data_IF_261596320924
#
_entry.id   IF_261596320924
#
_cell.length_a   1.000
_cell.length_b   1.000
_cell.length_c   1.000
_cell.angle_alpha   90.00
_cell.angle_beta   90.00
_cell.angle_gamma   90.00
#
_symmetry.space_group_name_H-M   'P 1'
#
loop_
_entity.id
_entity.type
_entity.pdbx_description
1 polymer ?
#
# COMPACT_ATOMS: atom_id res chain seq x y z
N UNK A 1 15.96 16.20 -1.12
CA UNK A 1 16.84 14.52 -0.57
C UNK A 1 16.59 14.39 0.04
N UNK A 2 15.94 13.05 0.60
CA UNK A 2 15.30 11.79 1.81
C UNK A 2 16.51 11.65 1.94
N UNK A 3 16.91 11.70 2.85
CA UNK A 3 18.12 11.01 4.00
C UNK A 3 17.37 10.49 5.24
N UNK A 4 18.11 9.20 5.54
CA UNK A 4 17.59 8.15 6.53
C UNK A 4 18.75 8.47 7.57
N UNK A 5 18.79 8.50 9.01
CA UNK A 5 20.31 8.53 9.81
C UNK A 5 19.64 7.36 10.48
N UNK A 6 21.03 6.39 9.79
CA UNK A 6 21.32 5.14 11.05
C UNK A 6 19.89 4.06 11.22
N UNK A 7 18.64 4.01 11.27
CA UNK A 7 17.75 3.43 11.55
C UNK A 7 17.24 2.44 10.35
N UNK A 8 17.88 1.48 9.97
CA UNK A 8 17.20 0.52 9.06
C UNK A 8 17.04 -0.90 9.66
N UNK A 9 15.96 -1.41 8.98
CA UNK A 9 15.50 -0.77 7.69
C UNK A 9 14.44 0.09 7.57
N UNK A 10 14.86 1.40 6.85
CA UNK A 10 13.74 2.55 6.37
C UNK A 10 13.42 2.31 4.87
N UNK A 11 11.79 2.27 4.93
CA UNK A 11 11.35 2.34 3.34
C UNK A 11 10.43 3.79 3.15
N UNK A 12 10.34 4.12 1.67
CA UNK A 12 9.57 4.98 1.55
C UNK A 12 8.39 5.11 0.89
N UNK A 13 7.47 5.42 1.22
CA UNK A 13 5.87 5.50 1.29
C UNK A 13 5.81 6.50 -0.14
N UNK A 14 5.22 6.05 -0.75
CA UNK A 14 4.53 6.78 -2.25
C UNK A 14 3.36 6.56 -2.05
N UNK A 15 2.69 7.71 -2.88
CA UNK A 15 1.34 7.92 -3.47
C UNK A 15 1.18 8.60 -4.77
N UNK A 16 0.09 7.99 -5.28
CA UNK A 16 0.01 8.34 -7.27
C UNK A 16 -1.79 7.38 -7.87
N UNK A 17 -1.72 7.40 -8.84
CA UNK A 17 -2.72 7.02 -9.56
C UNK A 17 -1.88 6.39 -11.04
N UNK A 18 -0.55 6.69 -11.63
CA UNK A 18 -0.26 6.13 -12.58
C UNK A 18 1.01 5.40 -12.31
N UNK A 19 1.15 3.94 -12.46
CA UNK A 19 2.39 3.44 -12.54
C UNK A 19 3.82 3.50 -12.82
N UNK A 20 3.79 4.50 -14.07
CA UNK A 20 4.85 5.03 -14.31
C UNK A 20 5.68 6.04 -13.34
N UNK A 21 4.55 6.98 -13.29
CA UNK A 21 4.15 7.98 -12.78
C UNK A 21 5.35 7.79 -11.24
N UNK A 22 4.40 6.95 -10.47
CA UNK A 22 5.32 6.53 -9.49
C UNK A 22 7.12 5.88 -9.23
N UNK A 23 6.72 4.68 -10.41
CA UNK A 23 8.02 3.87 -10.53
C UNK A 23 9.03 5.07 -10.75
N UNK A 24 8.93 5.69 -11.64
CA UNK A 24 10.06 7.24 -11.86
C UNK A 24 10.19 7.78 -10.90
N UNK A 25 9.00 8.12 -9.75
CA UNK A 25 9.24 8.73 -7.98
C UNK A 25 10.23 7.93 -7.53
N UNK A 26 10.40 6.53 -7.68
CA UNK A 26 10.66 5.45 -7.00
C UNK A 26 12.29 5.70 -7.28
N UNK A 27 12.43 5.62 -8.74
CA UNK A 27 14.06 5.44 -9.37
C UNK A 27 14.47 6.42 -8.87
N UNK A 28 13.95 8.08 -8.78
CA UNK A 28 14.75 8.77 -8.93
C UNK A 28 14.61 9.01 -7.06
N UNK A 29 14.04 9.33 -6.48
CA UNK A 29 14.21 8.90 -4.65
C UNK A 29 15.07 7.41 -4.43
N UNK A 30 15.93 6.80 -5.38
CA UNK A 30 16.77 5.95 -5.10
C UNK A 30 18.03 6.42 -5.07
N UNK A 31 18.36 6.87 -6.35
CA UNK A 31 19.20 7.60 -6.79
C UNK A 31 19.52 8.91 -5.73
N UNK A 32 18.98 9.83 -5.39
CA UNK A 32 19.37 10.86 -4.01
C UNK A 32 19.21 10.06 -2.96
N UNK A 33 19.31 8.67 -2.98
CA UNK A 33 19.38 8.05 -1.33
C UNK A 33 19.23 6.65 -1.61
N UNK A 34 20.65 6.19 -1.99
CA UNK A 34 20.60 4.63 -2.15
C UNK A 34 20.30 3.47 -0.77
N UNK A 35 20.42 4.29 0.39
CA UNK A 35 19.72 3.74 1.63
C UNK A 35 18.56 3.82 1.52
N UNK A 36 17.53 3.78 0.43
CA UNK A 36 16.16 3.11 1.13
C UNK A 36 16.38 1.93 0.63
N UNK A 37 15.60 1.07 2.01
CA UNK A 37 15.79 -0.33 1.96
C UNK A 37 14.56 -1.17 1.09
N UNK A 38 13.42 -0.23 1.27
CA UNK A 38 12.02 -0.82 0.74
C UNK A 38 11.31 0.57 -0.12
N UNK A 39 10.54 0.40 -0.66
CA UNK A 39 9.00 1.37 -1.14
C UNK A 39 7.97 0.72 -0.31
N UNK A 40 6.94 1.46 -0.06
CA UNK A 40 5.78 0.94 0.54
C UNK A 40 4.57 2.05 -0.64
N UNK A 41 3.12 1.48 -1.18
CA UNK A 41 2.57 2.05 -2.26
C UNK A 41 1.19 2.48 -1.10
N UNK A 42 1.34 3.80 -1.08
CA UNK A 42 -0.13 3.97 -0.08
C UNK A 42 -1.50 3.79 -1.01
N UNK A 43 -2.18 3.10 -0.30
CA UNK A 43 -3.58 2.44 -1.34
C UNK A 43 -4.79 2.69 -0.04
N UNK A 44 -4.29 3.30 0.81
CA UNK A 44 -5.27 3.53 2.02
C UNK A 44 -5.68 4.77 3.22
N UNK A 45 -4.79 6.00 2.20
CA UNK A 45 -5.19 7.13 2.66
C UNK A 45 -6.88 7.64 2.21
N UNK A 46 -7.28 8.09 2.97
CA UNK A 46 -9.00 8.65 2.47
C UNK A 46 -9.07 9.83 2.63
N UNK A 47 -7.89 10.83 2.83
CA UNK A 47 -7.73 12.38 2.52
C UNK A 47 -8.71 12.44 0.88
N UNK A 48 -9.61 13.60 1.25
CA UNK A 48 -10.00 14.00 0.38
C UNK A 48 -9.32 14.74 -0.90
N UNK A 49 -8.35 15.09 -0.47
CA UNK A 49 -7.49 15.32 -1.87
C UNK A 49 -6.57 14.80 -2.19
N UNK A 50 -6.45 13.23 -1.59
CA UNK A 50 -5.65 12.43 -2.30
C UNK A 50 -6.99 11.32 -2.73
N UNK A 51 -8.05 11.37 -2.36
CA UNK A 51 -8.73 10.94 -3.46
C UNK A 51 -9.18 11.43 -4.76
N UNK A 52 -9.11 12.79 -5.01
CA UNK A 52 -9.54 13.58 -5.77
C UNK A 52 -8.08 13.26 -6.86
N UNK A 53 -7.09 13.21 -6.41
CA UNK A 53 -5.94 13.20 -7.34
C UNK A 53 -6.33 10.92 -8.09
N UNK A 54 -7.19 10.55 -7.72
CA UNK A 54 -7.10 9.32 -7.69
C UNK A 54 -6.02 8.15 -7.38
N UNK A 55 -5.66 9.01 -5.87
CA UNK A 55 -4.52 8.17 -5.36
C UNK A 55 -5.21 7.38 -3.86
N UNK A 56 -4.51 7.29 -3.16
CA UNK A 56 -4.77 6.28 -1.72
C UNK A 56 -6.05 5.24 -1.93
N UNK A 57 -7.34 5.12 -1.17
CA UNK A 57 -7.76 4.21 -1.14
C UNK A 57 -8.55 4.09 -2.18
N UNK A 58 -9.02 5.39 -2.77
CA UNK A 58 -9.74 4.94 -4.28
C UNK A 58 -9.03 4.11 -5.36
N UNK A 59 -7.81 4.17 -4.73
CA UNK A 59 -7.00 2.93 -6.23
C UNK A 59 -7.62 1.55 -6.30
N UNK A 60 -8.16 1.25 -4.45
CA UNK A 60 -8.34 0.11 -4.66
C UNK A 60 -9.42 -0.74 -5.34
N UNK A 61 -9.94 0.36 -6.09
CA UNK A 61 -11.34 0.09 -6.76
C UNK A 61 -11.17 -0.33 -7.90
N UNK A 62 -9.52 -0.36 -8.71
CA UNK A 62 -8.69 -1.37 -9.61
C UNK A 62 -7.85 -1.46 -9.12
N UNK A 63 -8.34 -3.16 -8.61
CA UNK A 63 -6.72 -3.91 -8.42
C UNK A 63 -5.80 -4.65 -9.14
N UNK A 64 -6.41 -4.19 -10.53
CA UNK A 64 -5.11 -4.61 -11.62
C UNK A 64 -3.67 -3.53 -11.78
N UNK A 65 -4.60 -2.12 -11.47
CA UNK A 65 -3.71 -0.88 -11.14
C UNK A 65 -2.96 -1.17 -9.75
N UNK A 66 -3.20 -1.64 -8.75
CA UNK A 66 -2.29 -1.48 -7.86
C UNK A 66 -1.84 -2.77 -7.97
N UNK A 67 -1.50 -4.06 -8.51
CA UNK A 67 -0.58 -4.75 -8.96
C UNK A 67 0.31 -4.09 -9.96
N UNK A 68 -0.20 -3.75 -11.03
CA UNK A 68 0.57 -2.94 -12.04
C UNK A 68 1.75 -2.30 -11.67
N UNK A 69 0.98 -1.14 -10.45
CA UNK A 69 2.07 -0.04 -9.75
C UNK A 69 3.34 -1.08 -9.05
N UNK A 70 3.24 -1.97 -8.31
CA UNK A 70 3.99 -2.68 -7.88
C UNK A 70 4.84 -3.51 -8.55
N UNK A 71 4.31 -3.78 -9.41
CA UNK A 71 5.23 -4.76 -10.58
C UNK A 71 6.04 -3.57 -10.88
N UNK A 72 5.75 -2.23 -11.48
CA UNK A 72 6.53 -1.77 -12.00
C UNK A 72 7.67 -0.38 -11.22
N UNK A 73 7.17 -0.48 -10.13
CA UNK A 73 8.34 0.32 -8.92
C UNK A 73 9.55 -1.16 -8.65
N UNK A 74 9.31 -2.04 -8.49
CA UNK A 74 9.87 -3.21 -8.42
C UNK A 74 11.00 -3.73 -9.19
N UNK A 75 10.24 -3.41 -10.89
CA UNK A 75 11.29 -3.46 -11.95
C UNK A 75 12.16 -2.19 -12.44
N UNK A 76 11.91 -0.66 -11.59
CA UNK A 76 12.35 0.12 -11.78
C UNK A 76 13.58 0.45 -10.79
N UNK A 77 13.45 -0.10 -9.25
CA UNK A 77 14.47 -0.04 -8.49
C UNK A 77 14.89 -1.27 -8.37
N UNK A 78 14.72 -2.31 -8.22
CA UNK A 78 14.91 -3.28 -7.60
C UNK A 78 14.81 -3.69 -6.51
N UNK A 79 14.49 -2.61 -5.36
CA UNK A 79 13.97 -3.00 -4.16
C UNK A 79 12.48 -3.51 -3.55
N UNK A 80 12.57 -4.30 -2.68
CA UNK A 80 11.11 -4.86 -2.26
C UNK A 80 10.13 -3.81 -2.24
N UNK A 81 8.95 -4.39 -2.24
CA UNK A 81 7.71 -3.72 -2.23
C UNK A 81 6.62 -3.66 -1.59
N UNK A 82 6.29 -2.44 -0.73
CA UNK A 82 5.18 -3.54 0.11
C UNK A 82 4.23 -2.81 -0.46
N UNK A 83 2.61 -3.49 -0.03
CA UNK A 83 1.89 -2.15 -0.16
C UNK A 83 0.78 -1.95 1.19
N UNK A 84 0.14 -1.13 1.43
CA UNK A 84 -0.96 -0.40 2.88
C UNK A 84 -2.22 -0.42 2.16
N UNK A 85 -2.81 -0.67 2.86
CA UNK A 85 -4.28 -1.09 1.82
C UNK A 85 -5.27 -0.38 3.11
N UNK A 86 -6.67 -0.69 2.79
CA UNK A 86 -7.28 -0.28 3.91
C UNK A 86 -8.76 -1.68 3.41
N UNK A 87 -9.85 -1.72 4.32
CA UNK A 87 -10.77 -3.10 3.54
C UNK A 87 -11.65 -2.82 2.97
N UNK A 88 -11.63 -1.64 2.23
CA UNK A 88 -12.46 -1.00 1.13
C UNK A 88 -13.29 -0.02 1.47
N UNK A 89 -13.92 0.46 0.59
CA UNK A 89 -14.75 2.15 0.51
C UNK A 89 -15.82 2.14 2.12
N UNK A 90 -16.51 1.02 2.17
CA UNK A 90 -17.05 1.05 3.53
C UNK A 90 -17.74 -0.37 3.57
N UNK A 91 -18.45 -0.97 4.58
CA UNK A 91 -19.02 -2.24 4.86
C UNK A 91 -19.42 -3.08 3.87
N UNK A 92 -20.26 -2.44 3.13
CA UNK A 92 -21.18 -2.84 1.79
C UNK A 92 -20.29 -2.90 0.53
N UNK A 93 -19.14 -2.80 0.74
CA UNK A 93 -18.38 -2.15 -0.32
C UNK A 93 -16.89 -3.10 0.05
N UNK A 94 -16.36 -3.77 1.04
CA UNK A 94 -15.33 -4.20 0.94
C UNK A 94 -14.33 -5.38 -0.19
N UNK A 95 -13.73 -4.99 -0.58
CA UNK A 95 -12.84 -5.49 -1.78
C UNK A 95 -11.55 -5.73 -1.33
N UNK A 96 -10.63 -5.55 -0.13
CA UNK A 96 -9.43 -5.80 0.39
C UNK A 96 -9.21 -7.30 -0.20
N UNK A 97 -9.78 -8.39 -0.31
CA UNK A 97 -9.33 -9.61 -0.94
C UNK A 97 -9.11 -9.58 -2.17
N UNK A 98 -9.57 -9.04 -3.21
CA UNK A 98 -9.83 -8.97 -4.35
C UNK A 98 -7.98 -7.97 -4.76
N UNK A 99 -7.59 -6.97 -3.90
CA UNK A 99 -6.45 -6.33 -3.81
C UNK A 99 -4.99 -6.94 -3.47
N UNK A 100 -5.41 -7.84 -2.16
CA UNK A 100 -4.42 -8.89 -1.97
C UNK A 100 -4.73 -9.54 -2.78
N UNK A 101 -5.01 -10.52 -3.45
CA UNK A 101 -4.52 -11.58 -4.82
C UNK A 101 -4.25 -11.05 -5.87
N UNK A 102 -4.25 -9.53 -6.19
CA UNK A 102 -3.63 -8.92 -7.36
C UNK A 102 -2.09 -8.38 -6.79
N UNK A 103 -2.20 -7.98 -5.70
CA UNK A 103 -0.94 -7.06 -5.04
C UNK A 103 0.14 -8.64 -4.85
N UNK A 104 -0.46 -10.43 -4.33
CA UNK A 104 0.70 -11.36 -4.65
C UNK A 104 1.10 -11.41 -5.97
N UNK A 105 -0.08 -11.45 -6.77
CA UNK A 105 0.21 -11.98 -8.45
C UNK A 105 1.46 -11.20 -8.82
N UNK A 106 1.61 -9.90 -8.82
CA UNK A 106 2.34 -8.43 -8.92
C UNK A 106 3.56 -9.03 -8.05
N UNK A 107 4.06 -9.79 -7.47
CA UNK A 107 4.81 -10.28 -6.32
C UNK A 107 5.20 -9.23 -5.70
N UNK A 108 4.28 -8.74 -4.55
CA UNK A 108 4.77 -8.07 -3.68
C UNK A 108 5.36 -8.25 -2.21
N UNK A 109 5.61 -7.27 -1.46
CA UNK A 109 6.76 -8.43 -0.71
C UNK A 109 6.35 -8.39 1.04
N UNK A 110 5.43 -7.51 1.25
CA UNK A 110 4.50 -7.58 2.16
C UNK A 110 3.59 -6.30 2.33
N UNK A 111 2.05 -6.64 2.85
CA UNK A 111 0.98 -6.60 3.25
C UNK A 111 0.38 -5.71 4.15
N UNK A 112 0.48 -4.50 4.59
CA UNK A 112 0.00 -3.58 5.48
C UNK A 112 -1.56 -3.22 5.39
N UNK A 113 -2.49 -3.97 6.18
CA UNK A 113 -4.22 -3.95 6.42
C UNK A 113 -4.11 -3.00 7.53
N UNK A 114 -4.98 -1.45 7.45
CA UNK A 114 -5.71 -0.98 8.22
C UNK A 114 -7.08 -1.56 8.48
N UNK A 115 -7.52 -2.01 9.02
CA UNK A 115 -8.83 -2.98 9.51
C UNK A 115 -10.00 -1.51 9.90
N UNK A 116 -9.93 -0.59 9.06
CA UNK A 116 -10.72 0.14 8.97
C UNK A 116 -11.36 0.40 7.09
N UNK A 117 -12.85 0.57 6.81
CA UNK A 117 -13.30 1.04 5.80
C UNK A 117 -12.47 2.24 5.26
N UNK A 118 -12.40 3.16 4.11
CA UNK A 118 -11.93 4.18 3.73
C UNK A 118 -13.18 5.23 5.02
N UNK A 119 -14.61 5.17 4.47
CA UNK A 119 -15.28 5.97 4.84
C UNK A 119 -15.30 6.33 6.28
N UNK A 120 -15.10 5.11 7.29
CA UNK A 120 -14.42 5.76 9.17
C UNK A 120 -13.51 6.55 8.93
N UNK A 121 -12.40 6.93 8.07
CA UNK A 121 -11.57 8.25 8.41
C UNK A 121 -10.52 7.37 9.52
N UNK A 122 -10.81 8.13 10.68
CA UNK A 122 -9.83 7.06 12.13
C UNK A 122 -11.35 7.35 13.05
N UNK A 123 -12.61 7.35 12.59
CA UNK A 123 -13.73 7.17 13.37
C UNK A 123 -14.43 5.45 13.89
N UNK A 124 -15.15 5.23 14.81
CA UNK A 124 -15.33 4.28 15.16
C UNK A 124 -14.28 3.40 15.77
N UNK A 125 -14.17 1.99 15.71
CA UNK A 125 -13.67 1.16 15.59
C UNK A 125 -12.79 0.10 14.51
N UNK A 126 -11.22 -0.40 14.69
CA UNK A 126 -10.96 -1.19 13.78
C UNK A 126 -11.50 -2.53 13.85
N UNK A 127 -11.63 -3.15 12.72
CA UNK A 127 -12.48 -4.34 12.40
C UNK A 127 -12.04 -5.72 12.46
N UNK A 128 -11.30 -5.75 13.57
CA UNK A 128 -10.57 -7.17 13.57
C UNK A 128 -10.53 -8.35 13.46
N UNK A 129 -11.96 -8.56 13.41
CA UNK A 129 -13.03 -9.58 12.94
C UNK A 129 -12.68 -9.62 11.94
N UNK A 130 -12.93 -9.01 11.09
CA UNK A 130 -12.98 -9.19 9.64
C UNK A 130 -11.75 -9.60 9.33
N UNK A 131 -10.63 -9.30 9.38
CA UNK A 131 -9.31 -9.83 9.34
C UNK A 131 -9.02 -10.59 10.42
N UNK A 132 -9.55 -11.50 10.77
CA UNK A 132 -9.21 -12.60 11.71
C UNK A 132 -8.37 -13.94 10.93
N UNK A 133 -7.62 -13.96 11.20
CA UNK A 133 -7.13 -15.60 10.19
C UNK A 133 -6.28 -14.96 9.08
N UNK A 134 -6.74 -13.60 8.36
CA UNK A 134 -6.06 -13.31 7.23
C UNK A 134 -5.35 -13.64 6.82
N UNK A 135 -3.52 -13.98 7.67
CA UNK A 135 -2.56 -14.36 7.61
C UNK A 135 -2.34 -15.69 6.52
N UNK A 136 -3.10 -16.55 7.04
CA UNK A 136 -3.52 -18.14 6.42
C UNK A 136 -3.84 -18.26 4.63
N UNK A 137 -4.06 -17.09 4.37
CA UNK A 137 -5.23 -16.84 3.20
C UNK A 137 -4.05 -16.20 2.09
N UNK A 138 -2.93 -16.23 3.09
CA UNK A 138 -2.06 -15.01 2.77
C UNK A 138 -0.60 -15.73 2.18
N UNK A 139 0.15 -15.27 1.43
CA UNK A 139 2.15 -16.13 0.91
C UNK A 139 2.55 -15.11 1.40
N UNK A 140 2.54 -13.79 1.41
CA UNK A 140 3.37 -12.87 2.01
C UNK A 140 2.96 -12.35 3.07
N UNK A 141 3.95 -11.60 4.21
CA UNK A 141 3.30 -11.25 5.32
C UNK A 141 2.37 -10.18 5.66
N UNK A 142 1.50 -10.24 6.49
CA UNK A 142 0.55 -9.63 6.81
C UNK A 142 1.08 -8.13 7.89
N UNK A 143 0.87 -7.41 7.87
CA UNK A 143 0.45 -6.52 9.07
C UNK A 143 -0.42 -5.71 9.66
N UNK A 144 -0.93 -5.94 10.18
CA UNK A 144 -2.08 -5.51 10.90
C UNK A 144 -1.91 -3.81 11.77
N UNK A 145 -2.83 -3.00 11.35
CA UNK A 145 -2.65 -1.51 12.04
C UNK A 145 -4.07 -1.03 11.80
N UNK A 146 -4.11 0.16 12.59
CA UNK A 146 -5.40 0.79 13.54
C UNK A 146 -5.56 0.65 14.78
N UNK A 147 -5.49 1.81 15.97
CA UNK A 147 -5.40 2.04 16.98
C UNK A 147 -4.78 0.74 18.23
N UNK A 148 -3.24 0.43 17.79
CA UNK A 148 -2.41 -0.03 18.50
C UNK A 148 -1.57 0.18 19.06
#
# INVERSE_FOLDING_TARGET
>A
YVMFDRNYPTGLQLFGHSADDIAEAAAKALKWNPNIDFFDINMGCPVHKILRSGAGSVLMKDPVLCGRIVKRVKEMTGRPVTAKIRLGTDLNHMNYMDVIRELESSDVDAITVHARTKDQNYSGYPHYDVIEGLQKEMSVPLIVSGNI
#
